data_IF_875352056228
#
_entry.id   IF_875352056228
#
_cell.length_a   1.000
_cell.length_b   1.000
_cell.length_c   1.000
_cell.angle_alpha   90.00
_cell.angle_beta   90.00
_cell.angle_gamma   90.00
#
_symmetry.space_group_name_H-M   'P 1'
#
loop_
_entity.id
_entity.type
_entity.pdbx_description
1 polymer ?
#
# COMPACT_ATOMS: atom_id res chain seq x y z
N UNK A 1 -27.78 64.62 0.44
CA UNK A 1 -26.39 63.73 0.28
C UNK A 1 -26.96 62.43 0.95
N UNK A 2 -27.42 61.24 0.69
CA UNK A 2 -27.99 60.01 1.39
C UNK A 2 -26.57 58.98 1.13
N UNK A 3 -26.15 59.05 2.95
CA UNK A 3 -24.86 58.83 3.24
C UNK A 3 -25.15 56.72 2.88
N UNK A 4 -23.57 56.05 2.11
CA UNK A 4 -24.31 54.57 2.05
C UNK A 4 -23.61 54.02 3.43
N UNK A 5 -25.04 53.33 3.67
CA UNK A 5 -24.65 52.37 4.95
C UNK A 5 -23.66 51.27 4.33
N UNK A 6 -22.36 51.20 5.31
CA UNK A 6 -21.77 50.23 5.06
C UNK A 6 -22.11 48.36 5.52
N UNK A 7 -22.56 47.81 4.40
CA UNK A 7 -23.04 46.40 5.09
C UNK A 7 -21.89 45.58 5.64
N UNK A 8 -21.49 45.18 5.98
CA UNK A 8 -20.50 44.25 6.80
C UNK A 8 -20.57 42.75 5.48
N UNK A 9 -19.36 42.86 4.88
CA UNK A 9 -18.76 41.48 4.10
C UNK A 9 -19.13 40.40 4.60
N UNK A 10 -20.23 39.64 4.14
CA UNK A 10 -20.62 38.08 4.69
C UNK A 10 -18.77 37.10 4.68
N UNK A 11 -18.61 36.76 6.60
CA UNK A 11 -17.44 35.97 6.59
C UNK A 11 -17.86 34.76 5.66
N UNK A 12 -17.25 34.65 5.22
CA UNK A 12 -16.77 33.61 4.08
C UNK A 12 -16.19 31.97 5.34
N UNK A 13 -17.43 31.65 5.64
CA UNK A 13 -16.77 30.75 6.68
C UNK A 13 -16.44 29.36 5.56
N UNK A 14 -15.33 28.94 6.81
CA UNK A 14 -14.74 27.69 5.85
C UNK A 14 -15.58 26.52 5.69
N UNK A 15 -15.75 26.68 4.10
CA UNK A 15 -16.84 25.80 3.76
C UNK A 15 -15.92 24.42 3.77
N UNK A 16 -16.23 23.73 4.68
CA UNK A 16 -15.37 21.93 4.78
C UNK A 16 -16.18 21.18 4.13
N UNK A 17 -15.28 21.46 2.59
CA UNK A 17 -16.10 20.45 1.81
C UNK A 17 -16.29 18.66 2.53
N UNK A 18 -17.47 18.18 2.50
CA UNK A 18 -17.67 16.89 2.97
C UNK A 18 -16.77 16.05 1.39
N UNK A 19 -15.57 15.11 2.34
CA UNK A 19 -14.95 14.36 0.98
C UNK A 19 -16.37 13.90 0.53
N UNK A 20 -16.45 13.69 -0.28
CA UNK A 20 -17.16 13.05 -1.72
C UNK A 20 -17.02 11.68 -1.97
N UNK A 21 -15.79 11.07 -1.33
CA UNK A 21 -15.89 10.07 -0.88
C UNK A 21 -16.27 9.09 -0.04
N UNK A 22 -16.90 8.48 0.36
CA UNK A 22 -17.29 7.34 1.72
C UNK A 22 -15.91 6.65 1.85
N UNK A 23 -14.95 6.68 3.50
CA UNK A 23 -14.22 5.60 3.42
C UNK A 23 -14.34 4.42 3.31
N UNK A 24 -13.74 4.04 3.07
CA UNK A 24 -13.81 2.28 2.44
C UNK A 24 -13.23 1.81 4.21
N UNK A 25 -13.65 0.72 4.85
CA UNK A 25 -12.98 -0.02 5.93
C UNK A 25 -13.01 -1.31 5.74
N UNK A 26 -11.63 -1.77 6.11
CA UNK A 26 -11.53 -3.31 5.95
C UNK A 26 -12.58 -4.31 6.27
N UNK A 27 -13.37 -4.01 7.35
CA UNK A 27 -14.85 -4.48 7.34
C UNK A 27 -15.40 -3.92 5.92
N UNK A 28 -15.88 -3.13 5.25
CA UNK A 28 -16.67 -2.77 3.86
C UNK A 28 -15.77 -3.59 2.79
N UNK A 29 -14.63 -4.22 2.90
CA UNK A 29 -13.70 -5.07 1.92
C UNK A 29 -14.75 -6.54 2.13
N UNK A 30 -14.49 -6.77 3.67
CA UNK A 30 -14.80 -8.46 3.84
C UNK A 30 -16.13 -9.03 3.67
N UNK A 31 -17.33 -7.77 3.91
CA UNK A 31 -18.58 -7.78 3.40
C UNK A 31 -18.87 -7.75 1.71
N UNK A 32 -17.72 -7.12 0.68
CA UNK A 32 -18.23 -6.97 -0.45
C UNK A 32 -17.15 -8.30 -0.46
N UNK A 33 -16.33 -8.94 -0.16
CA UNK A 33 -15.88 -10.45 -0.40
C UNK A 33 -17.02 -11.28 -0.31
N UNK A 34 -17.72 -11.40 0.74
CA UNK A 34 -19.01 -12.47 1.44
C UNK A 34 -19.90 -12.51 0.11
N UNK A 35 -20.26 -11.09 -0.16
CA UNK A 35 -21.15 -10.90 -1.12
C UNK A 35 -20.87 -10.79 -2.67
N UNK A 36 -19.62 -10.96 -2.73
CA UNK A 36 -19.17 -11.52 -4.62
C UNK A 36 -19.08 -12.54 -4.44
N UNK A 37 -18.01 -13.54 -3.84
CA UNK A 37 -18.08 -14.72 -3.75
C UNK A 37 -19.23 -15.90 -3.85
N UNK A 38 -19.37 -16.25 -4.79
CA UNK A 38 -20.48 -17.10 -5.20
C UNK A 38 -21.27 -16.50 -5.86
N UNK A 39 -21.56 -15.52 -5.69
CA UNK A 39 -22.71 -14.51 -6.90
C UNK A 39 -22.56 -14.92 -7.97
N UNK A 40 -23.83 -14.03 -8.98
CA UNK A 40 -23.85 -14.01 -10.23
C UNK A 40 -22.50 -13.45 -10.92
N UNK A 41 -22.24 -12.30 -10.33
CA UNK A 41 -21.41 -11.30 -10.60
C UNK A 41 -20.11 -12.21 -10.81
N UNK A 42 -19.71 -12.76 -9.35
CA UNK A 42 -18.84 -13.35 -9.46
C UNK A 42 -18.70 -14.51 -10.80
N UNK A 43 -19.76 -15.11 -11.18
CA UNK A 43 -20.12 -15.99 -12.08
C UNK A 43 -19.51 -15.19 -13.53
N UNK A 44 -20.30 -14.27 -13.69
CA UNK A 44 -19.86 -13.36 -14.79
C UNK A 44 -18.26 -12.88 -14.95
N UNK A 45 -18.06 -12.65 -14.31
CA UNK A 45 -16.71 -11.91 -13.96
C UNK A 45 -15.70 -13.28 -14.54
N UNK A 46 -15.73 -14.49 -13.59
CA UNK A 46 -14.96 -15.64 -14.33
C UNK A 46 -15.38 -16.29 -15.76
N UNK A 47 -16.57 -16.32 -16.37
CA UNK A 47 -16.98 -16.54 -17.28
C UNK A 47 -16.06 -15.35 -18.68
N UNK A 48 -16.49 -14.14 -18.14
CA UNK A 48 -15.86 -12.97 -18.96
C UNK A 48 -14.07 -13.50 -19.23
N UNK A 49 -13.50 -13.61 -17.85
CA UNK A 49 -12.41 -13.49 -18.21
C UNK A 49 -12.03 -14.74 -18.84
N UNK A 50 -12.66 -16.16 -19.03
CA UNK A 50 -12.36 -17.44 -19.41
C UNK A 50 -12.20 -17.51 -20.91
N UNK A 51 -13.19 -16.12 -21.60
CA UNK A 51 -13.29 -15.92 -22.81
C UNK A 51 -12.38 -14.61 -23.40
N UNK A 52 -12.10 -13.89 -22.58
CA UNK A 52 -10.95 -12.89 -22.62
C UNK A 52 -9.63 -13.73 -22.91
N UNK A 53 -9.34 -14.23 -21.71
CA UNK A 53 -7.72 -15.28 -21.78
C UNK A 53 -7.74 -16.85 -22.98
N UNK A 54 -9.06 -16.99 -23.50
CA UNK A 54 -9.16 -18.50 -23.83
C UNK A 54 -8.81 -19.39 -23.05
N UNK A 55 -9.46 -19.34 -21.59
CA UNK A 55 -9.21 -20.66 -20.98
C UNK A 55 -7.84 -20.80 -20.05
N UNK A 56 -6.91 -19.96 -20.38
CA UNK A 56 -5.95 -19.93 -19.77
C UNK A 56 -6.05 -19.72 -18.21
N UNK A 57 -6.16 -20.40 -17.08
CA UNK A 57 -6.37 -20.56 -15.41
C UNK A 57 -5.17 -19.78 -15.15
N UNK A 58 -3.88 -19.69 -15.84
CA UNK A 58 -3.02 -18.35 -15.00
C UNK A 58 -3.65 -17.15 -14.86
N UNK A 59 -3.82 -16.88 -16.21
CA UNK A 59 -4.49 -15.04 -16.09
C UNK A 59 -5.80 -15.21 -15.78
N UNK A 60 -6.59 -15.81 -15.67
CA UNK A 60 -7.98 -15.87 -15.43
C UNK A 60 -8.22 -16.10 -13.68
N UNK A 61 -6.98 -16.54 -13.20
CA UNK A 61 -6.91 -16.01 -11.58
C UNK A 61 -6.01 -14.74 -11.24
N UNK A 62 -5.35 -14.39 -12.10
CA UNK A 62 -4.62 -13.08 -11.80
C UNK A 62 -6.05 -11.45 -11.97
N UNK A 63 -7.26 -12.27 -12.94
CA UNK A 63 -7.75 -11.21 -13.47
C UNK A 63 -9.23 -11.34 -12.31
N UNK A 64 -9.33 -12.12 -11.94
CA UNK A 64 -10.81 -11.94 -10.90
C UNK A 64 -10.79 -11.55 -9.67
N UNK A 65 -11.33 -10.74 -9.71
CA UNK A 65 -11.46 -9.95 -8.37
C UNK A 65 -11.21 -10.72 -7.13
N UNK A 66 -10.53 -10.64 -6.11
CA UNK A 66 -10.59 -11.13 -4.89
C UNK A 66 -10.17 -13.12 -4.76
N UNK A 67 -9.41 -13.22 -6.29
CA UNK A 67 -8.96 -14.88 -6.77
C UNK A 67 -7.83 -14.81 -5.95
N UNK A 68 -8.08 -15.72 -5.08
CA UNK A 68 -7.05 -16.88 -4.13
C UNK A 68 -6.88 -18.03 -4.75
N UNK A 69 -5.90 -18.56 -4.54
CA UNK A 69 -5.72 -20.04 -4.98
C UNK A 69 -6.24 -21.32 -4.48
N UNK A 70 -7.25 -20.47 -3.60
CA UNK A 70 -8.18 -21.59 -2.94
C UNK A 70 -9.43 -21.35 -3.39
N UNK A 71 -9.68 -20.30 -4.37
CA UNK A 71 -10.50 -20.49 -5.40
C UNK A 71 -10.96 -21.01 -6.49
N UNK A 72 -9.70 -21.16 -7.18
CA UNK A 72 -9.51 -22.15 -8.27
C UNK A 72 -10.59 -23.17 -8.65
N UNK A 73 -10.56 -24.20 -7.75
CA UNK A 73 -11.55 -25.16 -7.21
C UNK A 73 -13.22 -24.89 -7.81
N UNK A 74 -13.32 -23.98 -7.38
CA UNK A 74 -14.94 -22.84 -7.66
C UNK A 74 -14.57 -22.61 -8.99
N UNK A 75 -13.80 -21.80 -9.71
CA UNK A 75 -13.84 -21.11 -10.86
C UNK A 75 -14.12 -22.22 -11.80
N UNK A 76 -13.02 -23.44 -11.93
CA UNK A 76 -13.26 -24.34 -12.71
C UNK A 76 -14.67 -24.75 -12.43
N UNK A 77 -15.37 -25.08 -11.91
CA UNK A 77 -16.38 -26.03 -11.44
C UNK A 77 -17.65 -24.77 -12.23
N UNK A 78 -17.29 -23.32 -11.86
CA UNK A 78 -18.52 -22.49 -13.00
C UNK A 78 -17.73 -22.84 -14.28
N UNK A 79 -16.79 -22.84 -14.65
CA UNK A 79 -16.31 -22.51 -16.58
C UNK A 79 -17.09 -24.25 -16.74
N UNK A 80 -16.55 -24.95 -15.97
CA UNK A 80 -17.19 -27.02 -16.45
C UNK A 80 -18.36 -26.59 -16.56
N UNK A 81 -19.18 -25.61 -16.12
CA UNK A 81 -20.66 -25.86 -16.13
C UNK A 81 -21.27 -24.89 -17.43
N UNK A 82 -20.50 -24.05 -17.62
CA UNK A 82 -20.34 -23.49 -18.63
C UNK A 82 -20.65 -23.83 -20.12
N UNK A 83 -19.11 -24.48 -19.85
CA UNK A 83 -18.87 -25.17 -20.99
C UNK A 83 -19.60 -26.65 -21.54
N UNK A 84 -20.33 -27.49 -20.26
CA UNK A 84 -21.53 -28.16 -20.59
C UNK A 84 -22.90 -27.73 -20.67
N UNK A 85 -23.30 -26.81 -20.41
CA UNK A 85 -24.34 -25.67 -20.66
C UNK A 85 -24.26 -25.38 -22.66
N UNK A 86 -22.81 -25.06 -22.87
CA UNK A 86 -22.43 -24.18 -24.32
C UNK A 86 -22.71 -23.37 -24.21
N UNK A 87 -22.65 -22.48 -23.04
CA UNK A 87 -22.60 -21.24 -23.06
C UNK A 87 -21.34 -20.89 -23.99
N UNK A 88 -20.23 -21.81 -23.29
CA UNK A 88 -19.18 -21.16 -23.78
C UNK A 88 -18.39 -21.80 -24.66
N UNK A 89 -17.10 -21.88 -25.06
CA UNK A 89 -16.74 -22.54 -25.96
C UNK A 89 -15.59 -23.99 -25.22
N UNK A 90 -15.26 -24.45 -25.63
CA UNK A 90 -14.41 -25.49 -24.96
C UNK A 90 -12.85 -25.12 -25.13
N UNK A 91 -12.35 -24.29 -24.72
CA UNK A 91 -10.81 -24.09 -25.03
C UNK A 91 -9.71 -25.47 -24.82
N UNK A 92 -8.76 -25.29 -25.52
CA UNK A 92 -7.74 -26.34 -25.70
C UNK A 92 -7.02 -25.83 -24.31
N UNK A 93 -6.41 -24.58 -23.77
CA UNK A 93 -5.72 -24.38 -22.60
C UNK A 93 -5.97 -24.81 -21.42
N UNK A 94 -7.42 -25.05 -21.20
CA UNK A 94 -8.73 -24.95 -20.13
C UNK A 94 -8.49 -27.22 -20.39
N UNK A 95 -9.10 -27.35 -21.22
CA UNK A 95 -9.23 -28.60 -21.36
C UNK A 95 -8.29 -29.90 -20.96
N UNK A 96 -7.22 -29.23 -21.74
CA UNK A 96 -5.71 -30.00 -21.72
C UNK A 96 -4.81 -29.80 -21.12
N UNK A 97 -5.31 -29.03 -20.02
CA UNK A 97 -4.61 -28.04 -18.99
C UNK A 97 -3.80 -29.68 -18.06
N UNK A 98 -2.32 -29.75 -18.19
CA UNK A 98 -1.78 -30.65 -17.48
C UNK A 98 -1.74 -30.28 -15.97
N UNK A 99 -2.38 -31.14 -15.02
CA UNK A 99 -1.87 -31.31 -13.24
C UNK A 99 -0.99 -30.43 -12.98
N UNK A 100 0.60 -30.65 -13.26
CA UNK A 100 1.68 -30.46 -13.28
C UNK A 100 1.42 -28.46 -13.15
N UNK A 101 0.34 -27.78 -14.09
CA UNK A 101 0.83 -26.68 -14.81
C UNK A 101 -0.13 -25.87 -13.13
N UNK A 102 -1.27 -26.45 -12.82
CA UNK A 102 -1.96 -26.18 -11.78
C UNK A 102 -1.30 -26.36 -10.39
N UNK A 103 -0.53 -27.67 -10.24
CA UNK A 103 0.34 -28.03 -8.74
C UNK A 103 1.73 -26.96 -8.92
N UNK A 104 2.25 -26.50 -10.07
CA UNK A 104 2.80 -25.16 -10.04
C UNK A 104 2.65 -23.89 -9.86
N UNK A 105 1.25 -23.79 -9.90
CA UNK A 105 0.32 -22.56 -9.89
C UNK A 105 0.32 -22.16 -8.18
N UNK A 106 -0.12 -23.44 -7.77
CA UNK A 106 -0.48 -23.86 -5.81
C UNK A 106 1.10 -23.37 -5.60
N UNK A 107 2.04 -24.04 -5.55
CA UNK A 107 3.38 -23.82 -5.35
C UNK A 107 4.06 -22.62 -5.31
N UNK A 108 3.59 -21.76 -6.65
CA UNK A 108 4.10 -20.37 -6.84
C UNK A 108 3.37 -19.25 -5.36
N UNK A 109 2.01 -19.78 -5.41
CA UNK A 109 1.60 -18.97 -4.32
C UNK A 109 1.73 -19.00 -2.73
N UNK A 110 2.26 -20.11 -2.72
CA UNK A 110 2.59 -21.15 -1.53
C UNK A 110 4.17 -20.13 -1.44
N UNK A 111 5.02 -20.36 -2.07
CA UNK A 111 6.30 -19.81 -1.92
C UNK A 111 6.19 -18.21 -1.84
N UNK A 112 5.55 -17.65 -2.54
CA UNK A 112 5.07 -16.38 -2.68
C UNK A 112 4.88 -15.82 -1.40
N UNK A 113 3.77 -16.49 -0.68
CA UNK A 113 3.01 -15.96 0.47
C UNK A 113 4.54 -16.81 1.93
N UNK A 114 5.23 -17.27 1.52
CA UNK A 114 6.44 -17.64 2.85
C UNK A 114 7.20 -16.24 2.77
N UNK A 115 7.46 -15.70 1.27
CA UNK A 115 8.59 -14.83 0.85
C UNK A 115 8.04 -13.53 1.88
N UNK A 116 6.93 -13.13 1.18
CA UNK A 116 6.31 -12.22 1.93
C UNK A 116 5.76 -11.96 3.34
N UNK A 117 5.97 -13.11 4.01
CA UNK A 117 5.65 -13.08 5.53
C UNK A 117 7.30 -12.77 6.06
N UNK A 118 8.43 -13.53 4.56
CA UNK A 118 9.62 -12.98 5.06
C UNK A 118 10.05 -11.62 5.41
N UNK A 119 9.47 -11.11 4.34
CA UNK A 119 10.35 -9.48 4.33
C UNK A 119 8.96 -9.08 5.11
N UNK A 120 8.12 -9.41 5.63
CA UNK A 120 7.64 -8.58 6.84
C UNK A 120 7.98 -8.58 7.93
N UNK A 121 8.37 -9.88 8.59
CA UNK A 121 9.38 -9.93 9.57
C UNK A 121 10.68 -8.88 9.21
N UNK A 122 11.36 -9.14 8.06
CA UNK A 122 12.73 -8.48 8.29
C UNK A 122 12.72 -6.83 7.92
N UNK A 123 11.12 -6.50 7.52
CA UNK A 123 11.20 -4.83 7.83
C UNK A 123 10.21 -4.36 9.19
N UNK A 124 10.72 -5.72 10.02
CA UNK A 124 9.92 -5.17 11.20
C UNK A 124 8.26 -5.12 11.74
N UNK A 125 7.10 -5.35 10.95
CA UNK A 125 5.88 -5.20 10.39
C UNK A 125 5.89 -6.47 10.97
N UNK A 126 5.25 -6.41 12.57
CA UNK A 126 4.46 -7.27 13.52
C UNK A 126 2.53 -7.55 12.44
N UNK A 127 1.80 -7.54 13.67
CA UNK A 127 0.26 -7.97 13.26
C UNK A 127 -0.54 -6.49 13.23
N UNK A 128 0.37 -5.55 13.65
CA UNK A 128 -0.57 -4.94 13.92
C UNK A 128 -0.58 -3.49 13.10
N UNK A 129 -1.45 -2.36 12.79
CA UNK A 129 -1.24 -1.28 12.14
C UNK A 129 -0.32 -0.65 12.56
N UNK A 130 -0.34 -0.31 14.17
CA UNK A 130 0.57 0.59 14.90
C UNK A 130 2.32 0.41 14.44
N UNK A 131 2.37 -1.10 14.42
CA UNK A 131 3.61 -1.46 13.44
C UNK A 131 3.59 -0.38 12.50
N UNK A 132 3.34 -0.60 11.60
CA UNK A 132 3.55 0.23 10.26
C UNK A 132 3.88 1.97 10.71
N UNK A 133 3.02 2.54 11.51
CA UNK A 133 3.31 4.03 11.80
C UNK A 133 4.15 4.24 12.67
N UNK A 134 4.61 2.90 13.50
CA UNK A 134 5.62 3.29 14.51
C UNK A 134 6.83 2.95 13.44
N UNK A 135 7.01 2.74 12.22
CA UNK A 135 8.00 2.60 11.37
C UNK A 135 8.60 3.31 10.53
N UNK A 136 7.13 3.90 9.97
CA UNK A 136 7.07 5.43 9.39
C UNK A 136 7.83 6.41 10.31
N UNK A 137 7.30 6.76 11.30
CA UNK A 137 8.04 7.79 12.48
C UNK A 137 9.44 7.24 12.70
N UNK A 138 10.03 6.01 13.02
CA UNK A 138 11.00 5.73 12.98
C UNK A 138 12.06 6.41 12.00
N UNK A 139 11.62 6.21 10.48
CA UNK A 139 12.19 6.47 9.32
C UNK A 139 12.12 7.98 9.11
N UNK A 140 11.08 8.67 9.61
CA UNK A 140 10.99 10.32 9.65
C UNK A 140 12.28 10.81 10.52
N UNK A 141 12.43 10.31 11.75
CA UNK A 141 13.74 10.60 12.53
C UNK A 141 15.22 10.43 12.38
N UNK A 142 15.05 9.00 11.47
CA UNK A 142 16.17 8.58 10.74
C UNK A 142 16.61 9.97 9.97
N UNK A 143 15.82 9.91 9.03
CA UNK A 143 16.11 11.05 8.36
C UNK A 143 16.43 12.36 8.86
N UNK A 144 15.82 13.11 9.53
CA UNK A 144 16.05 14.29 10.47
C UNK A 144 17.88 13.92 11.09
N UNK A 145 18.17 12.73 11.67
CA UNK A 145 19.76 12.64 12.34
C UNK A 145 20.41 13.05 10.68
N UNK A 146 20.15 12.08 10.05
CA UNK A 146 20.48 12.02 8.64
C UNK A 146 21.64 13.74 8.25
N UNK A 147 20.41 14.71 8.27
CA UNK A 147 20.76 15.67 7.76
C UNK A 147 21.09 16.57 9.03
N UNK A 148 20.83 16.73 10.07
CA UNK A 148 21.69 17.03 11.12
C UNK A 148 23.36 16.61 10.64
N UNK A 149 23.88 15.42 10.57
CA UNK A 149 25.04 14.72 10.62
C UNK A 149 25.15 15.47 9.02
N UNK A 150 24.82 15.96 7.84
CA UNK A 150 25.29 16.23 6.88
C UNK A 150 25.63 17.73 7.20
N UNK A 151 24.22 18.66 7.65
CA UNK A 151 24.87 20.02 8.00
C UNK A 151 25.77 20.06 8.63
N UNK A 152 25.84 19.34 9.41
CA UNK A 152 27.28 19.59 10.92
C UNK A 152 28.90 19.30 10.05
N UNK A 153 28.85 18.48 8.60
CA UNK A 153 30.00 17.85 8.02
C UNK A 153 29.59 19.37 6.94
N UNK A 154 28.38 19.90 6.85
CA UNK A 154 29.44 21.52 5.83
C UNK A 154 29.88 21.96 6.68
N UNK A 155 29.33 22.34 7.77
CA UNK A 155 29.78 23.42 8.68
C UNK A 155 31.40 23.35 8.91
N UNK A 156 31.43 21.75 9.27
CA UNK A 156 32.76 22.03 9.33
C UNK A 156 33.99 21.71 8.58
N UNK A 157 33.45 21.36 6.97
CA UNK A 157 33.58 22.11 6.14
C UNK A 157 34.15 23.50 5.40
N UNK A 158 32.95 24.06 5.53
CA UNK A 158 32.93 25.40 5.12
C UNK A 158 33.02 27.24 5.78
N UNK A 159 32.65 26.69 7.60
CA UNK A 159 33.10 27.24 8.68
C UNK A 159 33.78 27.30 9.17
N UNK A 160 35.02 26.49 8.99
CA UNK A 160 36.60 26.55 9.67
C UNK A 160 37.74 27.00 8.78
N UNK A 161 36.83 28.31 9.17
CA UNK A 161 38.05 29.68 8.78
C UNK A 161 38.04 30.78 9.34
N UNK A 162 37.22 30.79 10.56
CA UNK A 162 36.94 31.92 11.48
C UNK A 162 37.43 31.79 13.25
N UNK A 163 38.92 31.91 13.09
CA UNK A 163 39.47 32.61 14.82
C UNK A 163 39.62 31.42 15.35
N UNK A 164 40.92 31.02 15.14
CA UNK A 164 42.33 31.02 16.23
C UNK A 164 42.26 32.57 16.15
N UNK A 165 41.91 32.80 17.86
CA UNK A 165 42.33 34.70 18.34
C UNK A 165 41.34 34.96 19.21
N UNK A 166 41.78 34.57 20.73
CA UNK A 166 41.44 34.83 21.64
C UNK A 166 41.60 34.20 22.94
N UNK A 167 43.15 33.53 23.50
CA UNK A 167 43.28 32.93 24.56
C UNK A 167 42.91 34.61 25.39
N UNK A 168 41.86 34.24 26.34
CA UNK A 168 42.15 35.47 27.13
C UNK A 168 42.89 34.70 28.96
N UNK A 169 44.09 35.92 28.72
CA UNK A 169 45.09 35.30 29.61
C UNK A 169 44.66 35.93 30.92
N UNK A 170 44.51 34.81 32.10
CA UNK A 170 44.13 35.55 33.26
C UNK A 170 45.43 35.59 34.25
N UNK A 171 45.78 37.01 34.47
CA UNK A 171 46.89 37.26 35.34
C UNK A 171 46.84 37.81 36.56
N UNK A 172 47.19 36.87 37.87
CA UNK A 172 46.87 37.24 38.84
C UNK A 172 47.27 38.26 39.47
N UNK A 173 46.34 38.72 40.57
CA UNK A 173 46.94 40.10 41.55
C UNK A 173 47.43 39.22 42.77
N UNK A 174 48.96 39.45 42.71
CA UNK A 174 49.38 39.55 44.09
C UNK A 174 49.00 40.67 45.03
N UNK A 175 48.58 39.95 46.27
CA UNK A 175 48.04 41.24 47.46
C UNK A 175 48.69 41.33 48.57
N UNK A 176 48.84 41.94 49.76
CA UNK A 176 49.18 43.08 50.57
C UNK A 176 49.48 44.67 50.12
N UNK A 177 49.09 45.61 51.31
CA UNK A 177 49.14 45.32 52.93
C UNK A 177 48.18 46.18 53.03
#
# INVERSE_FOLDING_TARGET
MKSRRHLPRPQLGKRVLAPDFKKITVEDIKEYETKYKGSEEERADVIQAYLDFEGDMDTIMESVVLAGIDDEPRFRDIIKKAIKKKEVPAYDAFVKEAKKKRDQRKKRAHDEALEAEAMRKDIGLGSGEDDLKALIQKRQQDREKEVDSFMAQLEAKYCKNTKKGGQKSTAPKKGKK
#
